data_IF_213572780790
#
_entry.id   IF_213572780790
#
_cell.length_a   1.000
_cell.length_b   1.000
_cell.length_c   1.000
_cell.angle_alpha   90.00
_cell.angle_beta   90.00
_cell.angle_gamma   90.00
#
_symmetry.space_group_name_H-M   'P 1'
#
loop_
_entity.id
_entity.type
_entity.pdbx_description
1 polymer ?
#
# COMPACT_ATOMS: atom_id res chain seq x y z
N UNK A 1 43.79 -14.13 8.89
CA UNK A 1 42.59 -13.41 8.46
C UNK A 1 41.91 -13.43 7.32
N UNK A 2 42.78 -12.72 6.55
CA UNK A 2 42.16 -13.48 5.39
C UNK A 2 41.58 -14.55 4.86
N UNK A 3 42.23 -15.69 4.80
CA UNK A 3 41.75 -17.17 4.57
C UNK A 3 40.50 -17.53 5.34
N UNK A 4 40.13 -16.78 6.46
CA UNK A 4 38.95 -17.16 7.20
C UNK A 4 37.96 -16.55 6.66
N UNK A 5 38.26 -15.40 5.84
CA UNK A 5 37.03 -14.30 5.11
C UNK A 5 36.71 -15.08 3.75
N UNK A 6 38.07 -15.42 3.17
CA UNK A 6 37.40 -16.32 2.24
C UNK A 6 36.77 -17.56 2.14
N UNK A 7 36.47 -18.28 3.61
CA UNK A 7 35.61 -19.41 3.63
C UNK A 7 34.38 -18.70 3.93
N UNK A 8 34.23 -17.48 3.78
CA UNK A 8 32.86 -16.83 4.70
C UNK A 8 32.58 -15.49 3.61
N UNK A 9 32.58 -15.66 2.27
CA UNK A 9 32.39 -14.43 1.60
C UNK A 9 30.83 -14.28 1.65
N UNK A 10 30.27 -12.77 1.66
CA UNK A 10 29.31 -12.59 1.42
C UNK A 10 28.57 -13.09 0.45
N UNK A 11 27.33 -13.20 0.61
CA UNK A 11 26.47 -13.42 -0.28
C UNK A 11 25.75 -12.65 -0.94
N UNK A 12 24.66 -12.59 -2.03
CA UNK A 12 24.50 -11.78 -2.44
C UNK A 12 23.06 -11.16 -1.64
N UNK A 13 22.25 -12.32 -0.76
CA UNK A 13 21.51 -11.99 -0.14
C UNK A 13 21.84 -11.60 1.13
N UNK A 14 23.04 -11.71 1.42
CA UNK A 14 23.26 -10.69 2.77
C UNK A 14 23.56 -9.37 2.82
N UNK A 15 23.49 -8.51 1.07
CA UNK A 15 23.36 -7.52 0.68
C UNK A 15 21.92 -7.18 0.87
N UNK A 16 20.40 -8.24 0.85
CA UNK A 16 19.26 -8.00 0.72
C UNK A 16 18.75 -7.57 1.95
N UNK A 17 17.59 -6.67 1.91
CA UNK A 17 16.77 -6.71 3.46
C UNK A 17 16.25 -7.96 3.57
N UNK A 18 16.50 -8.41 4.76
CA UNK A 18 15.77 -9.67 5.17
C UNK A 18 14.43 -9.52 4.88
N UNK A 19 14.13 -10.62 4.28
CA UNK A 19 12.87 -11.11 3.24
C UNK A 19 12.04 -11.70 4.18
N UNK A 20 11.25 -10.76 5.30
CA UNK A 20 10.56 -11.15 6.32
C UNK A 20 9.07 -10.92 6.35
N UNK A 21 8.27 -11.64 5.51
CA UNK A 21 6.79 -11.98 5.66
C UNK A 21 6.34 -12.48 6.69
N UNK A 22 6.55 -11.80 7.78
CA UNK A 22 6.40 -12.18 9.45
C UNK A 22 4.37 -12.15 9.55
N UNK A 23 3.94 -13.25 9.55
CA UNK A 23 2.37 -13.13 9.58
C UNK A 23 2.42 -12.58 11.28
N UNK A 24 1.17 -11.46 11.18
CA UNK A 24 1.17 -10.54 12.40
C UNK A 24 0.76 -11.80 13.33
N UNK A 25 -0.21 -12.73 13.21
CA UNK A 25 -1.21 -13.23 13.64
C UNK A 25 -0.41 -14.40 13.51
N UNK A 26 0.82 -15.23 13.81
CA UNK A 26 1.07 -16.78 13.68
C UNK A 26 0.10 -17.52 14.11
N UNK A 27 -0.63 -18.73 12.84
CA UNK A 27 -1.14 -19.48 12.84
C UNK A 27 -0.63 -21.13 12.54
N UNK A 28 -1.05 -21.94 13.30
CA UNK A 28 -1.05 -23.32 12.31
C UNK A 28 -2.19 -23.53 11.11
N UNK A 29 -1.05 -23.59 10.44
CA UNK A 29 -2.17 -24.10 8.84
C UNK A 29 -1.84 -25.18 8.55
N UNK A 30 -3.09 -25.59 7.75
CA UNK A 30 -2.29 -27.13 7.07
C UNK A 30 -1.43 -27.26 5.97
N UNK A 31 -0.53 -28.03 5.88
CA UNK A 31 0.31 -28.00 4.71
C UNK A 31 0.10 -27.89 3.27
N UNK A 32 -1.41 -28.15 2.90
CA UNK A 32 -2.15 -27.67 1.62
C UNK A 32 -2.27 -26.73 1.35
N UNK A 33 -2.03 -25.41 2.68
CA UNK A 33 -2.52 -23.86 2.16
C UNK A 33 -1.01 -23.29 1.82
N UNK A 34 -0.67 -22.75 1.28
CA UNK A 34 0.25 -21.78 1.61
C UNK A 34 1.21 -21.24 2.76
N UNK A 35 2.28 -21.60 2.40
CA UNK A 35 3.23 -21.52 3.68
C UNK A 35 3.74 -20.11 3.77
N UNK A 36 4.18 -19.98 2.52
CA UNK A 36 5.10 -18.32 2.37
C UNK A 36 4.04 -17.20 1.46
N UNK A 37 4.57 -16.45 1.11
CA UNK A 37 4.11 -15.08 0.63
C UNK A 37 3.97 -15.58 -1.13
N UNK A 38 3.51 -15.24 -1.86
CA UNK A 38 3.26 -16.03 -3.07
C UNK A 38 4.57 -14.97 -3.90
N UNK A 39 5.47 -15.17 -4.89
CA UNK A 39 6.43 -14.45 -5.26
C UNK A 39 6.36 -13.20 -5.95
N UNK A 40 4.89 -13.89 -7.02
CA UNK A 40 4.26 -12.76 -7.90
C UNK A 40 3.57 -11.28 -6.80
N UNK A 41 3.99 -11.03 -5.81
CA UNK A 41 3.44 -9.69 -5.07
C UNK A 41 5.02 -9.07 -5.56
N UNK A 42 5.94 -9.60 -5.66
CA UNK A 42 7.00 -8.89 -5.68
C UNK A 42 7.37 -8.17 -6.89
N UNK A 43 6.56 -8.59 -8.45
CA UNK A 43 6.45 -8.07 -9.33
C UNK A 43 5.65 -6.63 -9.70
N UNK A 44 6.15 -6.07 -10.33
CA UNK A 44 5.38 -4.45 -10.23
C UNK A 44 4.09 -4.89 -11.10
N UNK A 45 4.52 -5.96 -12.39
CA UNK A 45 3.19 -5.88 -13.25
C UNK A 45 2.05 -6.32 -12.17
N UNK A 46 2.08 -6.92 -11.73
CA UNK A 46 1.09 -7.43 -10.70
C UNK A 46 0.24 -7.06 -10.28
N UNK A 47 0.66 -5.71 -9.36
CA UNK A 47 0.20 -4.40 -8.83
C UNK A 47 -0.07 -3.43 -10.01
N UNK A 48 -0.19 -3.12 -11.17
CA UNK A 48 -1.09 -2.51 -12.18
C UNK A 48 -1.77 -3.71 -12.80
N UNK A 49 -1.78 -4.89 -13.04
CA UNK A 49 -2.65 -5.16 -13.54
C UNK A 49 -3.79 -5.16 -12.39
N UNK A 50 -3.69 -5.61 -11.33
CA UNK A 50 -4.95 -5.34 -9.92
C UNK A 50 -5.10 -3.93 -10.20
N UNK A 51 -4.32 -2.88 -9.93
CA UNK A 51 -5.17 -1.60 -10.30
C UNK A 51 -5.99 -1.50 -11.35
N UNK A 52 -6.39 -2.39 -12.20
CA UNK A 52 -7.25 -1.88 -13.32
C UNK A 52 -8.63 -2.19 -12.93
N UNK A 53 -8.72 -3.00 -11.96
CA UNK A 53 -10.27 -3.40 -11.49
C UNK A 53 -10.57 -2.35 -10.60
N UNK A 54 -12.13 -1.86 -10.06
CA UNK A 54 -12.45 -1.12 -8.78
C UNK A 54 -12.30 -1.78 -7.34
N UNK A 55 -12.30 -3.08 -7.40
CA UNK A 55 -12.19 -4.04 -6.71
C UNK A 55 -10.31 -4.14 -6.03
N UNK A 56 -9.64 -3.70 -7.06
CA UNK A 56 -8.05 -3.94 -6.89
C UNK A 56 -7.90 -2.68 -6.35
N UNK A 57 -8.42 -1.21 -6.29
CA UNK A 57 -8.42 0.16 -5.26
C UNK A 57 -8.37 -0.62 -4.02
N UNK A 58 -8.74 -1.09 -3.65
CA UNK A 58 -9.34 -1.37 -2.10
C UNK A 58 -8.19 -2.47 -1.75
N UNK A 59 -7.70 -3.70 -2.63
CA UNK A 59 -6.84 -3.96 -1.95
C UNK A 59 -5.10 -3.48 -2.28
N UNK A 60 -5.17 -2.01 -2.96
CA UNK A 60 -4.08 -0.92 -3.04
C UNK A 60 -4.31 -0.27 -1.65
N UNK A 61 -5.34 -0.08 -1.26
CA UNK A 61 -5.34 0.80 0.54
C UNK A 61 -4.88 -0.34 1.56
N UNK A 62 -5.26 -1.65 1.41
CA UNK A 62 -5.26 -2.57 2.09
C UNK A 62 -3.39 -3.16 2.21
N UNK A 63 -2.72 -3.12 1.23
CA UNK A 63 -1.52 -3.26 0.96
C UNK A 63 -0.63 -1.56 2.03
N UNK A 64 -1.13 -1.10 1.39
CA UNK A 64 -0.58 0.10 2.26
C UNK A 64 -0.77 0.42 3.53
N UNK A 65 -1.75 0.57 3.63
CA UNK A 65 -1.94 -0.04 5.48
C UNK A 65 -1.19 -0.84 5.84
N UNK A 66 -1.46 -1.79 5.72
CA UNK A 66 -1.42 -3.35 6.33
C UNK A 66 0.01 -3.77 5.98
N UNK A 67 1.08 -3.41 5.11
CA UNK A 67 2.47 -4.00 4.88
C UNK A 67 3.43 -2.36 5.16
N UNK A 68 2.92 -1.79 5.83
CA UNK A 68 4.44 -0.74 6.09
C UNK A 68 5.18 -1.16 6.02
N UNK A 69 6.37 0.19 5.64
CA UNK A 69 8.02 -0.15 5.74
C UNK A 69 8.77 -1.36 4.34
N UNK A 70 7.45 -2.06 3.83
CA UNK A 70 8.08 -2.79 2.52
C UNK A 70 7.52 -1.99 1.48
N UNK A 71 8.44 -2.71 0.40
CA UNK A 71 8.73 -2.45 -1.20
C UNK A 71 6.98 -2.46 -1.54
N UNK A 72 5.83 -3.52 -1.10
CA UNK A 72 5.01 -3.52 -1.43
C UNK A 72 3.84 -2.26 -1.30
N UNK A 73 4.05 -1.90 -0.34
CA UNK A 73 3.41 -0.74 -0.04
C UNK A 73 3.49 0.45 -0.67
N UNK A 74 5.25 1.00 -1.34
CA UNK A 74 5.73 1.52 -2.45
C UNK A 74 5.18 1.01 -3.50
N UNK A 75 4.95 -0.03 -4.40
CA UNK A 75 4.09 -0.66 -5.38
C UNK A 75 2.59 -0.08 -5.30
N UNK A 76 1.81 -0.31 -4.06
CA UNK A 76 0.65 0.00 -3.80
C UNK A 76 0.53 1.41 -3.93
N UNK A 77 1.61 2.19 -3.39
CA UNK A 77 1.14 3.82 -3.08
C UNK A 77 1.84 4.44 -4.76
N UNK A 78 2.51 3.75 -5.42
CA UNK A 78 2.72 4.00 -7.29
C UNK A 78 1.26 4.25 -7.53
N UNK A 79 0.34 2.49 -7.73
CA UNK A 79 -0.47 2.68 -8.44
C UNK A 79 -1.52 3.52 -7.98
N UNK A 80 -1.54 3.79 -6.56
CA UNK A 80 -2.90 4.61 -6.78
C UNK A 80 -2.75 6.06 -6.70
N UNK A 81 -1.15 6.77 -7.05
CA UNK A 81 -1.14 8.08 -7.70
C UNK A 81 -1.27 7.93 -9.17
N UNK A 82 -1.39 6.61 -9.73
CA UNK A 82 -1.25 6.22 -11.05
C UNK A 82 -3.00 7.14 -11.57
N UNK A 83 -3.63 6.48 -10.37
CA UNK A 83 -4.97 6.20 -10.49
C UNK A 83 -5.46 8.06 -9.88
N UNK A 84 -4.21 8.96 -9.96
CA UNK A 84 -4.48 9.79 -9.60
C UNK A 84 -4.83 10.36 -7.99
N UNK A 85 -4.60 9.34 -6.70
CA UNK A 85 -5.29 9.69 -5.52
C UNK A 85 -3.80 10.38 -5.09
N UNK A 86 -3.83 11.05 -3.94
CA UNK A 86 -3.26 12.13 -3.50
C UNK A 86 -3.14 11.40 -1.93
N UNK A 87 -2.25 11.36 -0.91
CA UNK A 87 -2.01 10.96 0.06
C UNK A 87 -1.47 12.48 0.70
N UNK A 88 -2.57 12.47 2.09
CA UNK A 88 -2.29 13.59 3.06
C UNK A 88 -1.92 13.20 4.52
N UNK A 89 -0.06 14.02 4.55
CA UNK A 89 -0.07 13.25 5.78
C UNK A 89 -0.15 12.80 7.47
N UNK A 90 -0.70 14.08 7.44
CA UNK A 90 -2.15 15.07 8.91
C UNK A 90 -3.22 14.05 8.95
N UNK A 91 -3.72 13.74 7.95
CA UNK A 91 -4.82 12.67 8.00
C UNK A 91 -4.80 11.05 8.06
N UNK A 92 -3.23 11.21 7.80
CA UNK A 92 -2.67 9.79 6.88
C UNK A 92 -3.93 8.78 6.08
N UNK A 93 -4.40 9.88 5.30
CA UNK A 93 -5.44 9.40 4.01
C UNK A 93 -4.76 9.49 2.59
N UNK A 94 -5.73 9.03 1.82
CA UNK A 94 -6.02 8.95 0.42
C UNK A 94 -7.01 9.74 -0.25
N UNK A 95 -6.90 10.77 -1.03
CA UNK A 95 -7.85 11.89 -1.63
C UNK A 95 -7.92 11.56 -2.67
N UNK A 96 -8.55 11.53 -3.89
CA UNK A 96 -8.83 12.19 -4.93
C UNK A 96 -10.06 13.00 -5.43
N UNK A 97 -9.97 13.92 -6.50
CA UNK A 97 -10.76 14.84 -6.61
C UNK A 97 -12.02 14.27 -7.64
N UNK A 98 -13.11 14.71 -6.94
CA UNK A 98 -14.36 14.34 -7.52
C UNK A 98 -14.52 14.98 -8.60
N UNK A 99 -14.41 16.24 -8.39
CA UNK A 99 -14.63 17.33 -9.19
C UNK A 99 -13.04 18.25 -9.78
N UNK A 100 -13.06 19.64 -10.37
CA UNK A 100 -12.30 20.29 -10.29
C UNK A 100 -12.12 21.29 -9.66
N UNK A 101 -11.16 21.69 -8.44
CA UNK A 101 -10.98 22.47 -7.29
C UNK A 101 -11.32 23.35 -7.67
N UNK A 102 -12.70 23.88 -6.76
CA UNK A 102 -12.94 25.60 -6.88
C UNK A 102 -11.96 27.01 -6.91
N UNK A 103 -11.08 25.85 -5.40
CA UNK A 103 -9.99 27.18 -5.56
C UNK A 103 -8.73 26.33 -5.80
N UNK A 104 -7.36 26.88 -5.86
CA UNK A 104 -6.41 26.42 -5.87
C UNK A 104 -5.27 27.10 -5.94
N UNK A 105 -4.98 27.38 -4.82
CA UNK A 105 -3.09 28.35 -3.89
C UNK A 105 -1.89 27.69 -3.94
N UNK A 106 -0.80 28.31 -4.21
CA UNK A 106 -0.15 27.57 -3.51
C UNK A 106 0.40 26.95 -2.05
N UNK A 107 -0.85 27.09 -1.07
CA UNK A 107 -0.58 26.81 -0.12
C UNK A 107 -1.55 25.37 0.53
N UNK A 108 -2.95 25.88 -0.30
CA UNK A 108 -3.81 24.72 -0.24
C UNK A 108 -5.11 24.35 -1.59
N UNK A 109 -5.36 23.61 -1.70
CA UNK A 109 -6.43 23.27 -2.77
C UNK A 109 -7.98 23.18 -1.61
N UNK A 110 -9.10 23.62 -2.40
CA UNK A 110 -10.20 23.38 -1.64
C UNK A 110 -11.43 23.33 -3.04
N UNK A 111 -11.88 21.91 -2.88
CA UNK A 111 -12.72 21.07 -3.78
C UNK A 111 -13.63 20.39 -2.92
N UNK A 112 -14.21 19.89 -3.91
CA UNK A 112 -14.97 18.19 -3.63
C UNK A 112 -13.77 16.75 -3.93
N UNK A 113 -13.81 16.54 -2.89
CA UNK A 113 -12.73 15.26 -2.81
C UNK A 113 -13.64 13.84 -2.14
N UNK A 114 -13.22 12.65 -2.84
CA UNK A 114 -13.56 11.13 -2.26
C UNK A 114 -12.05 10.68 -1.73
N UNK A 115 -12.45 10.21 -0.32
CA UNK A 115 -11.27 9.72 0.25
C UNK A 115 -12.02 8.08 0.76
N UNK A 116 -10.67 7.65 1.23
CA UNK A 116 -10.98 6.05 1.62
C UNK A 116 -10.79 5.87 3.23
N UNK A 117 -11.69 5.56 4.00
CA UNK A 117 -11.49 5.65 5.17
C UNK A 117 -11.36 4.39 5.40
N UNK A 118 -10.05 4.20 6.45
CA UNK A 118 -9.21 2.75 6.54
C UNK A 118 -9.97 2.52 8.24
N UNK A 119 -10.26 3.34 8.79
CA UNK A 119 -10.63 3.12 10.61
C UNK A 119 -11.95 2.49 10.12
N UNK A 120 -13.01 2.87 9.15
CA UNK A 120 -14.76 2.33 9.95
C UNK A 120 -14.04 0.49 9.11
N UNK A 121 -13.52 0.35 8.27
CA UNK A 121 -13.53 -1.16 7.84
C UNK A 121 -13.03 -2.31 8.76
N UNK A 122 -13.27 -1.91 10.14
CA UNK A 122 -13.07 -2.81 10.96
C UNK A 122 -14.55 -2.47 12.29
N UNK A 123 -15.59 -1.30 11.54
CA UNK A 123 -16.70 -1.24 12.28
C UNK A 123 -18.16 -2.34 11.88
N UNK A 124 -17.94 -2.71 11.00
CA UNK A 124 -18.95 -3.92 10.36
C UNK A 124 -19.84 -3.16 9.25
N UNK A 125 -19.79 -1.46 9.19
CA UNK A 125 -20.96 -0.77 8.51
C UNK A 125 -20.50 -0.04 7.21
N UNK A 126 -20.82 -0.40 6.07
CA UNK A 126 -20.80 -0.12 4.71
C UNK A 126 -19.26 0.33 4.19
N UNK A 127 -19.07 0.49 3.16
CA UNK A 127 -17.79 0.24 2.27
C UNK A 127 -17.36 1.48 2.71
N UNK A 128 -16.04 1.65 2.72
CA UNK A 128 -15.24 2.86 3.11
C UNK A 128 -15.15 3.89 2.15
N UNK A 129 -15.47 4.38 1.18
CA UNK A 129 -15.63 5.12 0.58
C UNK A 129 -16.78 6.39 0.81
N UNK A 130 -16.55 7.27 1.28
CA UNK A 130 -17.36 8.69 1.26
C UNK A 130 -16.68 10.18 0.49
N UNK A 131 -18.19 10.14 0.24
CA UNK A 131 -18.39 11.23 -0.90
C UNK A 131 -18.75 12.78 -0.25
N UNK A 132 -17.97 13.67 -0.07
CA UNK A 132 -18.69 14.85 -0.19
C UNK A 132 -17.70 15.19 1.12
N UNK A 133 -16.63 15.88 1.17
CA UNK A 133 -16.18 17.06 2.32
C UNK A 133 -15.59 18.15 1.93
N UNK A 134 -15.86 19.07 1.99
CA UNK A 134 -15.18 20.07 1.99
C UNK A 134 -13.90 20.20 2.15
N UNK A 135 -13.29 19.88 2.12
CA UNK A 135 -11.44 19.80 2.05
C UNK A 135 -10.68 20.73 2.02
N UNK A 136 -9.84 21.16 2.53
CA UNK A 136 -8.58 22.48 2.40
C UNK A 136 -7.72 21.27 2.12
N UNK A 137 -7.22 20.65 1.19
CA UNK A 137 -5.52 19.79 1.22
C UNK A 137 -3.99 20.63 1.08
#
# INVERSE_FOLDING_TARGET
MLEAAYYKLPQPRDSERAKNYVPRHPAATPASFPQTQAPIVDNPAFWERLSLDPSGTDALFFAFYHQQNTYQQYLAARELKRQSWRFHKKFNTWFQRHEEPKVTNDNFERGNYVYFDFHIANDGSQHGWYVGLHLVL
#
